data_IF_357053007083
#
_entry.id   IF_357053007083
#
_cell.length_a   1.000
_cell.length_b   1.000
_cell.length_c   1.000
_cell.angle_alpha   90.00
_cell.angle_beta   90.00
_cell.angle_gamma   90.00
#
_symmetry.space_group_name_H-M   'P 1'
#
loop_
_entity.id
_entity.type
_entity.pdbx_description
1 polymer ?
#
# COMPACT_ATOMS: atom_id res chain seq x y z
N UNK A 1 12.15 -48.17 -0.22
CA UNK A 1 11.35 -47.32 -1.25
C UNK A 1 10.89 -46.07 -0.10
N UNK A 2 10.72 -45.05 -0.14
CA UNK A 2 9.79 -44.28 0.03
C UNK A 2 8.99 -43.97 -0.57
N UNK A 3 7.78 -43.98 0.65
CA UNK A 3 6.74 -43.56 0.08
C UNK A 3 6.21 -42.05 -0.61
N UNK A 4 5.85 -41.66 -1.08
CA UNK A 4 5.85 -40.62 -1.93
C UNK A 4 4.41 -40.43 -0.44
N UNK A 5 5.04 -38.69 -0.22
CA UNK A 5 3.72 -37.74 1.01
C UNK A 5 2.96 -37.33 -0.01
N UNK A 6 1.62 -37.92 0.69
CA UNK A 6 0.20 -36.98 0.16
C UNK A 6 0.46 -35.78 -0.12
N UNK A 7 0.16 -35.26 -1.27
CA UNK A 7 0.10 -33.93 -1.29
C UNK A 7 -0.72 -33.86 -1.09
N UNK A 8 -1.24 -33.04 0.28
CA UNK A 8 -2.95 -32.41 1.04
C UNK A 8 -3.09 -30.98 0.33
N UNK A 9 -3.84 -31.11 -0.74
CA UNK A 9 -4.73 -30.41 -1.59
C UNK A 9 -5.44 -29.87 -0.48
N UNK A 10 -5.50 -28.35 -0.58
CA UNK A 10 -5.99 -27.84 1.14
C UNK A 10 -7.15 -26.79 -0.02
N UNK A 11 -8.46 -27.36 0.11
CA UNK A 11 -9.00 -26.42 -0.89
C UNK A 11 -9.74 -25.27 -0.76
N UNK A 12 -10.33 -24.62 -1.13
CA UNK A 12 -10.92 -22.98 -1.83
C UNK A 12 -11.33 -22.80 -0.39
N UNK A 13 -11.40 -21.61 0.79
CA UNK A 13 -11.79 -21.52 1.75
C UNK A 13 -12.94 -21.41 1.74
N UNK A 14 -14.22 -22.17 2.55
CA UNK A 14 -15.64 -21.13 2.23
C UNK A 14 -15.93 -20.10 2.70
N UNK A 15 -16.72 -19.08 1.45
CA UNK A 15 -17.15 -17.99 1.57
C UNK A 15 -18.12 -17.28 2.71
N UNK A 16 -17.13 -16.58 3.49
CA UNK A 16 -18.33 -16.07 4.92
C UNK A 16 -17.50 -16.59 6.31
N UNK A 17 -16.34 -17.23 5.78
CA UNK A 17 -15.58 -17.93 7.09
C UNK A 17 -14.80 -16.79 7.30
N UNK A 18 -14.25 -17.14 8.06
CA UNK A 18 -12.86 -16.24 8.31
C UNK A 18 -11.37 -16.38 8.34
N UNK A 19 -11.19 -17.68 7.62
CA UNK A 19 -10.29 -17.75 6.46
C UNK A 19 -10.64 -17.48 4.99
N UNK A 20 -11.89 -16.82 4.67
CA UNK A 20 -12.02 -16.70 3.50
C UNK A 20 -11.46 -15.24 3.03
N UNK A 21 -11.37 -15.56 1.67
CA UNK A 21 -11.16 -14.04 0.88
C UNK A 21 -12.35 -12.85 0.86
N UNK A 22 -12.38 -11.42 1.24
CA UNK A 22 -13.07 -10.91 1.17
C UNK A 22 -13.13 -9.59 0.91
N UNK A 23 -13.70 -9.06 -0.50
CA UNK A 23 -13.56 -7.92 -1.33
C UNK A 23 -14.82 -7.12 -0.78
N UNK A 24 -14.47 -5.81 -0.47
CA UNK A 24 -15.39 -5.16 -0.14
C UNK A 24 -15.28 -3.46 -0.66
N UNK A 25 -14.49 -3.72 -1.66
CA UNK A 25 -13.97 -2.55 -3.00
C UNK A 25 -12.42 -1.77 -2.77
N UNK A 26 -11.40 -2.53 -1.74
CA UNK A 26 -10.37 -1.68 -1.78
C UNK A 26 -9.30 -3.00 -1.35
N UNK A 27 -7.93 -2.16 -2.02
CA UNK A 27 -7.36 -3.70 -1.96
C UNK A 27 -7.23 -4.27 -2.94
N UNK A 28 -7.47 -3.89 -4.11
CA UNK A 28 -8.07 -5.34 -5.24
C UNK A 28 -6.92 -5.64 -5.75
N UNK A 29 -5.58 -5.34 -5.73
CA UNK A 29 -4.66 -6.05 -6.26
C UNK A 29 -4.27 -7.23 -4.94
N UNK A 30 -4.40 -6.92 -3.80
CA UNK A 30 -4.44 -7.74 -2.89
C UNK A 30 -5.18 -8.64 -2.41
N UNK A 31 -6.41 -8.49 -3.04
CA UNK A 31 -7.16 -9.61 -2.77
C UNK A 31 -7.35 -10.41 -3.95
N UNK A 32 -6.72 -10.26 -5.29
CA UNK A 32 -6.73 -11.02 -6.22
C UNK A 32 -5.44 -11.94 -6.47
N UNK A 33 -4.29 -11.63 -6.05
CA UNK A 33 -3.13 -12.33 -5.47
C UNK A 33 -3.64 -12.98 -4.18
N UNK A 34 -4.17 -12.62 -3.39
CA UNK A 34 -5.14 -13.77 -2.11
C UNK A 34 -5.79 -15.10 -3.01
N UNK A 35 -6.77 -14.13 -4.01
CA UNK A 35 -7.85 -15.51 -4.62
C UNK A 35 -6.02 -17.07 -5.43
N UNK A 36 -5.68 -15.99 -6.17
CA UNK A 36 -4.70 -16.83 -6.98
C UNK A 36 -3.97 -17.98 -5.80
N UNK A 37 -3.47 -17.49 -4.78
CA UNK A 37 -2.78 -18.28 -3.91
C UNK A 37 -3.34 -19.23 -3.56
N UNK A 38 -4.88 -18.39 -2.77
CA UNK A 38 -5.10 -20.08 -2.39
C UNK A 38 -6.20 -20.91 -3.30
N UNK A 39 -5.77 -20.02 -4.55
CA UNK A 39 -6.72 -21.26 -6.01
C UNK A 39 -5.18 -21.98 -5.77
N UNK A 40 -4.18 -21.37 -5.85
CA UNK A 40 -2.84 -22.58 -6.74
C UNK A 40 -2.72 -23.62 -5.56
N UNK A 41 -2.64 -23.52 -4.13
CA UNK A 41 -2.51 -24.35 -2.89
C UNK A 41 -3.82 -25.15 -3.06
N UNK A 42 -5.00 -25.00 -3.84
CA UNK A 42 -6.44 -25.52 -4.56
C UNK A 42 -5.96 -26.71 -5.40
N UNK A 43 -4.99 -26.63 -5.95
CA UNK A 43 -4.93 -26.87 -7.33
C UNK A 43 -5.87 -26.38 -8.20
N UNK A 44 -6.20 -25.36 -8.27
CA UNK A 44 -7.11 -24.56 -8.95
C UNK A 44 -6.31 -23.90 -10.29
N UNK A 45 -5.88 -24.34 -11.40
CA UNK A 45 -5.30 -23.57 -12.79
C UNK A 45 -6.53 -23.19 -13.70
N UNK A 46 -7.70 -23.49 -13.75
CA UNK A 46 -8.38 -23.16 -15.28
C UNK A 46 -9.02 -22.04 -14.21
N UNK A 47 -9.12 -20.99 -15.75
CA UNK A 47 -8.94 -19.55 -15.29
C UNK A 47 -10.38 -19.19 -15.24
N UNK A 48 -10.94 -19.90 -16.10
CA UNK A 48 -12.57 -19.65 -15.94
C UNK A 48 -13.22 -19.96 -14.33
N UNK A 49 -12.47 -20.88 -13.72
CA UNK A 49 -12.81 -21.38 -12.14
C UNK A 49 -11.91 -20.13 -11.45
N UNK A 50 -10.88 -19.58 -11.84
CA UNK A 50 -10.57 -18.53 -10.91
C UNK A 50 -11.34 -17.40 -10.93
N UNK A 51 -11.95 -16.66 -12.60
CA UNK A 51 -12.77 -15.85 -12.71
C UNK A 51 -14.05 -15.67 -11.87
N UNK A 52 -14.84 -16.94 -11.74
CA UNK A 52 -15.42 -17.26 -10.70
C UNK A 52 -15.52 -16.93 -9.23
N UNK A 53 -14.18 -17.20 -8.70
CA UNK A 53 -13.75 -16.45 -7.29
C UNK A 53 -13.68 -15.37 -7.05
N UNK A 54 -13.72 -14.28 -7.91
CA UNK A 54 -13.75 -12.82 -7.69
C UNK A 54 -14.83 -13.16 -7.26
N UNK A 55 -16.00 -13.35 -8.17
CA UNK A 55 -17.27 -13.21 -8.36
C UNK A 55 -17.92 -13.41 -6.54
N UNK A 56 -17.48 -14.78 -6.25
CA UNK A 56 -17.73 -15.33 -4.97
C UNK A 56 -17.30 -15.00 -3.61
N UNK A 57 -16.13 -14.54 -3.68
CA UNK A 57 -15.22 -13.34 -2.72
C UNK A 57 -15.68 -11.78 -2.26
N UNK A 58 -16.38 -11.92 -3.79
CA UNK A 58 -16.65 -10.13 -3.45
C UNK A 58 -17.92 -10.07 -2.32
N UNK A 59 -17.87 -8.76 -2.06
CA UNK A 59 -19.05 -8.32 -1.00
C UNK A 59 -20.33 -8.94 -1.88
N UNK A 60 -21.54 -8.76 -1.39
CA UNK A 60 -22.87 -8.78 -1.78
C UNK A 60 -23.48 -7.26 -2.77
N UNK A 61 -23.03 -6.57 -2.24
CA UNK A 61 -23.16 -4.98 -3.04
C UNK A 61 -22.10 -5.40 -4.49
N UNK A 62 -21.44 -5.72 -3.99
CA UNK A 62 -20.19 -5.84 -5.68
C UNK A 62 -20.66 -7.36 -6.08
N UNK A 63 -20.93 -8.25 -5.78
CA UNK A 63 -21.45 -9.42 -6.29
C UNK A 63 -22.54 -8.67 -7.59
N UNK A 64 -23.71 -7.58 -6.70
CA UNK A 64 -24.70 -6.95 -7.69
C UNK A 64 -24.00 -6.66 -8.71
N UNK A 65 -23.36 -6.17 -9.07
CA UNK A 65 -22.47 -5.23 -9.69
C UNK A 65 -22.15 -5.87 -10.97
N UNK A 66 -21.27 -7.10 -10.34
CA UNK A 66 -20.56 -7.72 -11.42
C UNK A 66 -20.69 -8.49 -12.18
N UNK A 67 -21.52 -9.68 -11.33
CA UNK A 67 -22.31 -10.67 -12.22
C UNK A 67 -22.53 -11.05 -12.89
N UNK A 68 -22.88 -9.64 -13.56
CA UNK A 68 -23.85 -9.79 -15.21
C UNK A 68 -23.19 -8.52 -16.00
N UNK A 69 -21.40 -8.60 -15.83
CA UNK A 69 -20.74 -8.44 -16.73
C UNK A 69 -20.32 -9.45 -17.41
N UNK A 70 -19.85 -8.89 -18.85
CA UNK A 70 -19.67 -10.23 -19.60
C UNK A 70 -18.32 -11.16 -19.37
N UNK A 71 -17.35 -9.90 -18.77
CA UNK A 71 -16.22 -10.40 -18.09
C UNK A 71 -16.19 -11.20 -17.18
N UNK A 72 -16.97 -11.39 -16.50
CA UNK A 72 -17.00 -12.64 -15.20
C UNK A 72 -18.39 -13.77 -15.19
N UNK A 73 -18.68 -13.84 -16.80
CA UNK A 73 -19.95 -14.59 -16.55
C UNK A 73 -19.35 -16.17 -17.35
N UNK A 74 -19.89 -17.57 -16.76
CA UNK A 74 -19.09 -18.51 -16.70
C UNK A 74 -19.77 -18.83 -18.69
N UNK A 75 -19.91 -18.37 -19.63
CA UNK A 75 -20.91 -19.33 -20.67
C UNK A 75 -19.26 -18.54 -21.96
N UNK A 76 -18.33 -17.50 -21.58
CA UNK A 76 -17.37 -17.25 -22.96
C UNK A 76 -16.22 -18.02 -22.62
N UNK A 77 -15.99 -19.18 -23.46
CA UNK A 77 -15.03 -19.50 -23.14
C UNK A 77 -13.41 -18.93 -23.70
N UNK A 78 -13.62 -17.56 -23.93
CA UNK A 78 -12.58 -16.40 -24.43
C UNK A 78 -12.68 -15.86 -23.04
N UNK A 79 -13.16 -15.95 -21.98
CA UNK A 79 -12.68 -15.45 -21.00
C UNK A 79 -11.15 -16.01 -20.53
N UNK A 80 -10.47 -14.56 -19.85
CA UNK A 80 -8.95 -15.22 -19.39
C UNK A 80 -8.94 -14.55 -17.99
N UNK A 81 -8.44 -14.59 -16.93
CA UNK A 81 -8.07 -14.66 -15.88
C UNK A 81 -7.49 -12.87 -16.24
N UNK A 82 -6.84 -12.92 -16.90
CA UNK A 82 -6.67 -11.42 -17.39
C UNK A 82 -7.15 -10.57 -17.68
N UNK A 83 -8.22 -11.08 -18.34
CA UNK A 83 -9.16 -10.06 -18.61
C UNK A 83 -10.26 -9.54 -17.85
N UNK A 84 -10.12 -10.61 -16.93
CA UNK A 84 -11.00 -9.88 -15.62
C UNK A 84 -10.76 -9.31 -14.43
N UNK A 85 -9.38 -9.56 -14.30
CA UNK A 85 -8.33 -9.24 -13.85
C UNK A 85 -8.46 -7.60 -14.02
N UNK A 86 -8.09 -7.34 -14.88
CA UNK A 86 -7.65 -6.25 -15.73
C UNK A 86 -9.16 -5.48 -15.42
N UNK A 87 -10.34 -5.71 -15.64
CA UNK A 87 -11.00 -5.28 -15.66
C UNK A 87 -11.69 -4.77 -13.92
N UNK A 88 -11.60 -5.82 -13.64
CA UNK A 88 -11.81 -5.52 -11.58
C UNK A 88 -11.09 -4.49 -11.28
N UNK A 89 -9.40 -4.73 -12.18
CA UNK A 89 -8.79 -3.15 -11.21
C UNK A 89 -9.37 -2.08 -11.96
N UNK A 90 -10.09 -1.96 -13.22
CA UNK A 90 -10.46 -0.91 -14.42
C UNK A 90 -11.75 -0.34 -13.16
N UNK A 91 -12.10 -0.85 -12.54
CA UNK A 91 -13.75 -0.79 -11.74
C UNK A 91 -13.06 -0.06 -10.45
N UNK A 92 -12.31 -0.58 -9.72
CA UNK A 92 -11.78 -0.10 -8.49
C UNK A 92 -10.40 0.97 -8.27
N UNK A 93 -10.05 0.79 -9.24
CA UNK A 93 -8.60 1.24 -9.16
C UNK A 93 -8.68 3.02 -8.37
N UNK A 94 -9.79 3.59 -8.66
CA UNK A 94 -10.02 5.13 -7.80
C UNK A 94 -10.19 4.90 -6.22
N UNK A 95 -10.37 3.12 -5.50
CA UNK A 95 -10.93 3.40 -4.39
C UNK A 95 -9.26 2.56 -3.66
N UNK A 96 -8.23 2.65 -4.59
CA UNK A 96 -7.41 1.82 -4.46
C UNK A 96 -6.02 3.31 -4.66
N UNK A 97 -6.26 4.26 -5.32
CA UNK A 97 -5.77 5.32 -5.36
C UNK A 97 -5.32 5.81 -3.87
N UNK A 98 -3.79 5.75 -3.86
CA UNK A 98 -2.83 6.21 -2.84
C UNK A 98 -3.43 7.89 -2.10
N UNK A 99 -3.81 8.18 -0.95
CA UNK A 99 -3.52 9.37 -0.73
C UNK A 99 -3.38 10.22 -1.51
N UNK A 100 -3.48 11.78 -2.15
CA UNK A 100 -3.28 11.90 -3.26
C UNK A 100 -2.83 13.44 -2.14
N UNK A 101 -1.56 13.26 -1.83
CA UNK A 101 -0.85 14.29 -1.25
C UNK A 101 -0.19 15.54 -1.67
N UNK A 102 -0.60 16.62 -1.04
CA UNK A 102 0.67 17.78 -1.95
C UNK A 102 1.30 17.79 -1.01
N UNK A 103 2.83 18.79 -1.39
CA UNK A 103 3.36 19.27 -0.69
C UNK A 103 3.02 20.35 0.56
N UNK A 104 1.95 21.23 0.45
CA UNK A 104 1.24 21.63 1.60
C UNK A 104 0.74 21.12 2.67
N UNK A 105 0.27 19.69 2.35
CA UNK A 105 0.06 18.13 3.41
C UNK A 105 1.49 18.43 4.12
N UNK A 106 2.48 17.96 3.66
CA UNK A 106 3.54 17.50 4.02
C UNK A 106 3.97 19.03 5.24
N UNK A 107 4.12 20.07 4.67
CA UNK A 107 4.09 21.46 5.04
C UNK A 107 3.14 22.00 6.46
N UNK A 108 2.07 21.27 6.45
CA UNK A 108 0.95 20.99 7.46
C UNK A 108 1.36 20.16 8.38
N UNK A 109 1.55 18.71 8.13
CA UNK A 109 2.04 17.57 9.09
C UNK A 109 3.16 18.61 9.47
N UNK A 110 4.13 19.06 9.12
CA UNK A 110 5.24 19.69 9.67
C UNK A 110 5.26 20.60 10.60
N UNK A 111 4.11 21.46 10.42
CA UNK A 111 3.69 22.75 11.50
C UNK A 111 2.83 21.82 12.82
N UNK A 112 2.16 21.38 12.04
CA UNK A 112 1.28 20.80 13.47
C UNK A 112 1.69 19.59 14.18
N UNK A 113 2.31 18.89 13.72
CA UNK A 113 2.97 17.07 14.21
C UNK A 113 4.24 17.56 15.01
N UNK A 114 4.80 18.24 14.07
CA UNK A 114 6.34 18.22 14.90
C UNK A 114 6.92 19.72 15.51
N UNK A 115 6.00 20.89 15.13
CA UNK A 115 5.96 21.84 16.29
C UNK A 115 5.47 22.05 17.36
N UNK A 116 4.66 20.90 17.22
CA UNK A 116 3.71 20.35 18.91
C UNK A 116 4.85 20.46 20.56
N UNK A 117 4.28 19.81 21.61
CA UNK A 117 4.91 19.32 22.31
C UNK A 117 5.97 18.55 22.26
N UNK A 118 7.43 18.34 22.76
CA UNK A 118 8.68 17.81 22.69
C UNK A 118 8.03 16.32 22.96
N UNK A 119 9.00 15.41 21.83
CA UNK A 119 8.79 13.82 21.93
C UNK A 119 9.16 13.55 23.75
N UNK A 120 8.19 12.88 24.69
CA UNK A 120 8.76 12.25 25.40
C UNK A 120 9.36 10.80 25.44
N UNK A 121 8.48 10.58 24.20
CA UNK A 121 8.78 8.54 24.37
C UNK A 121 9.01 8.56 23.02
N UNK A 122 10.08 7.05 23.09
CA UNK A 122 10.61 6.70 21.13
C UNK A 122 9.73 6.76 20.44
N UNK A 123 8.37 5.91 21.40
CA UNK A 123 7.25 5.42 20.51
C UNK A 123 7.10 6.93 19.86
N UNK A 124 6.47 8.00 20.37
CA UNK A 124 6.34 9.07 19.70
C UNK A 124 7.00 9.62 18.30
N UNK A 125 8.18 9.53 18.33
CA UNK A 125 9.50 9.70 17.19
C UNK A 125 9.11 9.00 16.53
N UNK A 126 8.83 7.40 16.80
CA UNK A 126 8.82 6.66 15.58
C UNK A 126 7.32 6.51 14.89
N UNK A 127 5.99 6.84 15.35
CA UNK A 127 4.92 7.49 15.42
C UNK A 127 5.09 8.52 13.96
N UNK A 128 5.71 9.56 14.06
CA UNK A 128 5.96 10.59 13.71
C UNK A 128 7.00 10.36 12.59
N UNK A 129 8.02 9.34 12.51
CA UNK A 129 8.68 9.13 11.34
C UNK A 129 7.63 8.10 10.08
N UNK A 130 6.86 7.36 11.10
CA UNK A 130 6.08 6.73 10.17
C UNK A 130 4.63 7.50 9.22
N UNK A 131 4.37 8.35 10.03
CA UNK A 131 3.49 9.39 9.28
C UNK A 131 3.97 10.59 8.83
N UNK A 132 5.52 10.90 8.56
CA UNK A 132 5.97 11.42 7.66
C UNK A 132 6.39 10.45 6.67
N UNK A 133 6.91 9.62 6.16
CA UNK A 133 7.39 8.76 5.14
C UNK A 133 5.77 8.33 4.80
N UNK A 134 4.74 8.42 5.60
CA UNK A 134 3.15 7.90 4.80
C UNK A 134 2.55 9.34 3.89
N UNK A 135 3.32 10.30 3.92
CA UNK A 135 3.15 11.45 3.54
C UNK A 135 4.35 11.53 2.09
N UNK A 136 5.70 11.50 2.52
CA UNK A 136 6.77 11.89 1.67
C UNK A 136 7.07 10.85 0.85
N UNK A 137 6.41 9.80 0.78
CA UNK A 137 6.90 8.63 0.12
C UNK A 137 5.86 8.84 -1.28
N UNK A 138 4.84 9.12 -1.26
CA UNK A 138 3.76 9.35 -2.26
C UNK A 138 4.62 10.80 -3.37
N UNK A 139 4.76 11.49 -2.39
CA UNK A 139 5.24 13.03 -3.01
C UNK A 139 6.71 12.60 -3.50
N UNK A 140 7.62 11.80 -3.56
CA UNK A 140 8.67 11.52 -4.22
C UNK A 140 8.47 10.50 -5.60
N UNK A 141 7.46 9.46 -4.93
CA UNK A 141 7.16 8.70 -6.41
C UNK A 141 6.63 9.36 -7.56
N UNK A 142 5.98 10.93 -7.35
CA UNK A 142 5.41 11.69 -8.34
C UNK A 142 6.49 12.77 -8.71
N UNK A 143 7.74 12.57 -8.02
CA UNK A 143 8.44 13.14 -8.19
C UNK A 143 8.55 14.86 -8.12
N UNK A 144 7.89 15.04 -6.77
CA UNK A 144 6.89 16.56 -6.58
C UNK A 144 8.29 17.06 -5.08
N UNK A 145 8.91 15.60 -4.48
CA UNK A 145 9.63 16.01 -3.36
C UNK A 145 10.84 14.62 -3.85
N UNK A 146 12.30 15.30 -3.89
CA UNK A 146 13.57 14.54 -4.19
C UNK A 146 14.19 13.95 -2.63
N UNK A 147 14.26 12.13 -3.14
CA UNK A 147 14.86 11.45 -1.91
C UNK A 147 15.77 11.87 -0.98
N UNK A 148 16.66 12.51 -1.31
CA UNK A 148 18.35 13.17 -0.62
C UNK A 148 18.03 14.24 0.32
N UNK A 149 16.70 14.76 0.29
CA UNK A 149 16.26 15.79 0.76
C UNK A 149 15.23 15.71 2.02
N UNK A 150 14.33 14.23 2.10
CA UNK A 150 13.71 13.52 2.77
C UNK A 150 14.05 13.70 4.45
N UNK A 151 15.25 13.46 4.35
CA UNK A 151 15.69 13.29 6.41
C UNK A 151 15.62 14.59 6.77
N UNK A 152 15.96 15.53 5.89
CA UNK A 152 16.30 16.97 6.00
C UNK A 152 15.13 17.69 5.93
N UNK A 153 13.91 17.49 5.65
CA UNK A 153 12.58 17.78 5.52
C UNK A 153 11.94 17.62 7.01
N UNK A 154 12.36 16.50 7.09
CA UNK A 154 11.90 16.00 8.43
C UNK A 154 12.87 16.21 9.92
N UNK A 155 14.14 16.48 9.56
CA UNK A 155 14.85 16.86 11.07
C UNK A 155 14.30 18.66 10.85
N UNK A 156 14.02 19.44 9.43
CA UNK A 156 13.66 21.31 9.77
C UNK A 156 12.55 21.33 10.50
N UNK A 157 11.91 20.35 10.44
CA UNK A 157 10.52 20.06 10.70
C UNK A 157 9.90 20.14 12.80
N UNK A 158 11.14 19.24 13.22
CA UNK A 158 11.01 19.31 14.40
C UNK A 158 11.41 20.47 14.85
N UNK A 159 11.10 20.59 16.10
CA UNK A 159 11.23 21.52 17.14
C UNK A 159 12.69 22.29 17.30
N UNK A 160 13.28 23.47 17.36
CA UNK A 160 14.75 23.42 18.05
C UNK A 160 15.07 22.90 19.20
N UNK A 161 14.65 22.76 20.40
CA UNK A 161 15.34 21.87 20.80
C UNK A 161 15.69 20.56 20.56
N UNK A 162 14.40 19.74 20.12
CA UNK A 162 14.70 18.15 19.09
C UNK A 162 15.98 18.58 18.50
N UNK A 163 15.99 19.34 17.51
CA UNK A 163 16.82 19.42 16.76
C UNK A 163 18.06 19.30 17.47
N UNK A 164 18.38 20.64 18.20
CA UNK A 164 19.76 20.55 19.42
C UNK A 164 19.69 19.66 20.05
N UNK A 165 19.34 18.81 20.34
CA UNK A 165 19.37 17.68 20.97
C UNK A 165 19.85 16.54 19.61
N UNK A 166 19.47 16.04 19.15
CA UNK A 166 20.15 15.46 17.77
C UNK A 166 21.27 15.90 17.10
N UNK A 167 21.63 17.03 17.14
CA UNK A 167 22.73 17.51 16.61
C UNK A 167 23.36 17.90 17.75
N UNK A 168 23.63 17.42 19.15
CA UNK A 168 24.49 17.35 20.48
C UNK A 168 25.07 15.54 20.35
N UNK A 169 23.97 14.72 19.79
CA UNK A 169 24.50 12.75 20.23
C UNK A 169 24.55 12.97 18.50
N UNK A 170 24.82 13.31 17.70
CA UNK A 170 25.30 13.22 16.15
C UNK A 170 26.81 12.96 16.31
N UNK A 171 27.32 11.81 15.35
CA UNK A 171 28.60 11.65 15.47
C UNK A 171 29.10 13.14 14.80
N UNK A 172 30.45 13.86 14.84
CA UNK A 172 30.93 14.58 13.94
C UNK A 172 30.93 14.89 12.44
N UNK A 173 31.47 13.65 12.36
CA UNK A 173 31.55 12.45 10.66
C UNK A 173 30.06 12.89 9.85
N UNK A 174 28.88 13.23 10.98
CA UNK A 174 27.54 13.67 9.68
C UNK A 174 27.41 14.75 10.64
N UNK A 175 28.08 15.63 10.88
CA UNK A 175 27.68 17.11 10.64
C UNK A 175 28.42 17.92 9.95
N UNK A 176 28.96 17.27 8.79
CA UNK A 176 29.74 18.09 7.71
C UNK A 176 29.21 18.30 6.23
N UNK A 177 27.84 17.45 5.90
CA UNK A 177 27.15 17.32 5.09
C UNK A 177 26.15 18.92 4.85
N UNK A 178 26.69 20.03 3.93
CA UNK A 178 26.40 20.86 3.62
C UNK A 178 25.31 20.91 2.57
N UNK A 179 24.44 20.53 2.81
CA UNK A 179 23.11 20.59 1.37
C UNK A 179 21.68 20.06 1.97
N UNK A 180 20.61 20.97 1.30
CA UNK A 180 20.88 21.69 0.20
C UNK A 180 20.92 22.67 -0.17
N UNK A 181 21.32 23.35 -1.12
CA UNK A 181 21.48 24.72 -1.29
C UNK A 181 20.51 25.95 -0.99
N UNK A 182 21.06 27.20 -0.88
CA UNK A 182 19.81 28.45 -0.72
C UNK A 182 19.36 28.38 -1.73
N UNK A 183 18.19 28.69 -1.89
CA UNK A 183 16.66 29.51 -2.60
C UNK A 183 17.18 29.88 -3.64
N UNK A 184 18.16 31.25 -3.27
CA UNK A 184 18.59 32.15 -4.04
C UNK A 184 18.86 31.52 -5.94
N UNK A 185 19.13 30.32 -5.93
CA UNK A 185 19.52 29.49 -7.22
C UNK A 185 18.49 28.95 -7.92
N UNK A 186 17.37 28.90 -7.36
CA UNK A 186 15.85 28.50 -8.43
C UNK A 186 15.18 29.59 -8.62
N UNK A 187 15.47 30.97 -8.13
CA UNK A 187 14.51 31.77 -8.65
C UNK A 187 15.21 33.11 -8.33
#
# INVERSE_FOLDING_TARGET
MSNPTPAYIVPMPITGTKEAPAFDGKDTEDFLDLIQSHACHAGIMDDNKLVNYIVKYSSKSIQRKIKSMKEFKKADLTQTWNTATAKFKDMFSAADEPPNYSLQDLQDFCKVKLSGPSFTKKKEVNNALINFYAISAPLIEIGLLVTDQEPYYFFQSLLKKDQCHIEKKLDPKYKTKKFPLPIKEIL
#
